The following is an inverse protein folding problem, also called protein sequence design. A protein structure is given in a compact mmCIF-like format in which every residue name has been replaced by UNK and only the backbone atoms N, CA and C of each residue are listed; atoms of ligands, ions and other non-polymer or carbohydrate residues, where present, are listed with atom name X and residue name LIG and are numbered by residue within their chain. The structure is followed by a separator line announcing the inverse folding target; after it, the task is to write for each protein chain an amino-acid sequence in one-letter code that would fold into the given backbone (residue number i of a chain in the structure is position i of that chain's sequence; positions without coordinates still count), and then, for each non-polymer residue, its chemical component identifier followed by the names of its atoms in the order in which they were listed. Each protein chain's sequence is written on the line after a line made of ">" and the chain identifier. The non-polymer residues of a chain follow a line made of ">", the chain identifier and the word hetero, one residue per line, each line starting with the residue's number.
data_IF_967686310106
#
_entry.id   IF_967686310106
#
_cell.length_a   1.000
_cell.length_b   1.000
_cell.length_c   1.000
_cell.angle_alpha   90.00
_cell.angle_beta   90.00
_cell.angle_gamma   90.00
#
_symmetry.space_group_name_H-M   'P 1'
#
loop_
_entity.id
_entity.type
_entity.pdbx_description
1 polymer ?
#
# COMPACT_ATOMS: atom_id res chain seq x y z
N UNK A 1 27.33 33.90 26.82
CA UNK A 1 26.20 33.41 26.15
C UNK A 1 25.48 34.55 24.76
N UNK A 2 25.98 33.51 23.55
CA UNK A 2 25.42 34.33 22.25
C UNK A 2 23.89 33.85 22.20
N UNK A 3 22.62 34.64 21.96
CA UNK A 3 21.32 34.71 21.33
C UNK A 3 21.35 34.24 20.03
N UNK A 4 21.46 33.42 19.22
CA UNK A 4 21.16 32.99 17.79
C UNK A 4 19.76 33.63 17.76
N UNK A 5 19.45 34.44 17.22
CA UNK A 5 18.52 34.96 16.56
C UNK A 5 17.60 34.71 15.26
N UNK A 6 16.72 33.83 15.14
CA UNK A 6 16.76 33.77 13.34
C UNK A 6 16.27 34.88 12.87
N UNK A 7 17.49 34.26 11.44
CA UNK A 7 17.14 35.79 10.27
C UNK A 7 15.94 35.81 10.23
N UNK A 8 14.80 36.12 10.18
CA UNK A 8 13.21 36.56 9.75
C UNK A 8 13.48 36.80 8.54
N UNK A 9 14.97 37.42 7.82
CA UNK A 9 14.65 37.69 6.10
C UNK A 9 14.95 36.72 5.41
N UNK A 10 15.61 35.80 5.72
CA UNK A 10 16.01 34.82 5.02
C UNK A 10 14.22 33.58 5.11
N UNK A 11 13.37 33.82 6.16
CA UNK A 11 12.30 32.97 5.97
C UNK A 11 11.45 33.72 4.85
N UNK A 12 10.96 34.94 5.02
CA UNK A 12 10.55 36.07 3.91
C UNK A 12 11.08 35.54 2.60
N UNK A 13 12.33 35.69 2.36
CA UNK A 13 12.63 35.21 1.36
C UNK A 13 12.07 33.93 0.79
N UNK A 14 12.26 32.76 1.72
CA UNK A 14 11.97 31.56 1.50
C UNK A 14 10.24 31.26 0.84
N UNK A 15 9.35 32.21 1.59
CA UNK A 15 7.85 31.85 1.85
C UNK A 15 7.68 32.27 0.43
N UNK A 16 8.31 33.74 -0.23
CA UNK A 16 8.01 34.35 -1.34
C UNK A 16 8.26 33.64 -2.87
N UNK A 17 9.29 33.02 -2.10
CA UNK A 17 9.95 31.91 -3.50
C UNK A 17 9.02 31.20 -3.56
N UNK A 18 8.49 29.96 -2.22
CA UNK A 18 7.38 29.52 -2.79
C UNK A 18 6.18 29.77 -3.22
N UNK A 19 5.50 31.23 -3.12
CA UNK A 19 4.39 31.40 -3.10
C UNK A 19 4.33 31.79 -5.38
N UNK A 20 5.69 32.29 -5.08
CA UNK A 20 6.09 32.30 -6.83
C UNK A 20 6.31 31.13 -7.61
N UNK A 21 6.38 30.41 -6.77
CA UNK A 21 6.47 28.66 -7.53
C UNK A 21 5.09 28.28 -7.33
N UNK A 22 4.15 28.07 -6.37
CA UNK A 22 2.97 28.22 -6.37
C UNK A 22 1.93 28.79 -7.69
N UNK A 23 2.37 29.94 -7.80
CA UNK A 23 2.01 30.80 -9.21
C UNK A 23 2.05 30.09 -10.27
N UNK A 24 3.35 29.84 -10.49
CA UNK A 24 3.94 29.30 -11.81
C UNK A 24 3.45 28.21 -12.00
N UNK A 25 2.99 27.13 -10.87
CA UNK A 25 2.37 25.65 -11.05
C UNK A 25 0.89 25.96 -11.51
N UNK A 26 0.12 27.01 -10.82
CA UNK A 26 -1.11 27.27 -11.02
C UNK A 26 -1.38 27.55 -12.60
N UNK A 27 -0.41 28.64 -12.94
CA UNK A 27 -0.23 28.72 -14.59
C UNK A 27 0.22 27.61 -15.41
N UNK A 28 0.62 26.73 -15.27
CA UNK A 28 0.98 25.70 -15.71
C UNK A 28 -0.21 24.34 -15.91
N UNK A 29 -0.88 24.23 -14.91
CA UNK A 29 -1.68 23.37 -14.57
C UNK A 29 -3.11 23.84 -14.34
N UNK A 30 -3.62 24.92 -15.33
CA UNK A 30 -4.89 25.44 -14.81
C UNK A 30 -5.80 24.39 -14.32
N UNK A 31 -6.32 24.39 -12.69
CA UNK A 31 -7.24 23.71 -12.12
C UNK A 31 -8.84 24.21 -12.77
N UNK A 32 -9.16 23.35 -13.56
CA UNK A 32 -10.48 23.65 -13.91
C UNK A 32 -11.19 23.63 -12.23
N UNK A 33 -11.81 24.64 -12.22
CA UNK A 33 -12.29 24.14 -11.28
C UNK A 33 -13.89 24.29 -12.14
N UNK A 34 -14.93 23.20 -11.51
CA UNK A 34 -16.13 23.61 -12.43
C UNK A 34 -17.00 24.29 -11.86
N UNK A 35 -17.12 25.68 -12.39
CA UNK A 35 -18.62 27.13 -11.47
C UNK A 35 -19.46 25.94 -10.94
N UNK A 36 -19.71 26.32 -9.84
CA UNK A 36 -20.58 25.96 -8.75
C UNK A 36 -22.30 25.70 -9.48
N UNK A 37 -22.66 24.80 -9.71
CA UNK A 37 -24.06 24.46 -9.68
C UNK A 37 -24.60 23.50 -8.80
N UNK A 38 -25.28 24.14 -8.09
CA UNK A 38 -25.63 23.44 -6.41
C UNK A 38 -25.63 21.78 -7.02
N UNK A 39 -24.23 21.07 -5.96
CA UNK A 39 -24.39 19.81 -5.88
C UNK A 39 -23.06 18.96 -5.20
N UNK A 40 -23.26 18.32 -4.36
CA UNK A 40 -22.12 17.38 -3.63
C UNK A 40 -21.58 18.58 -2.97
N UNK A 41 -21.84 18.34 -1.54
CA UNK A 41 -21.41 18.50 -0.55
C UNK A 41 -20.00 16.62 -0.45
N UNK A 42 -19.00 16.75 -1.13
CA UNK A 42 -17.97 15.76 -0.86
C UNK A 42 -17.36 16.14 0.54
N UNK A 43 -17.91 15.71 1.56
CA UNK A 43 -17.36 15.29 2.66
C UNK A 43 -16.02 15.20 3.00
N UNK A 44 -15.68 16.64 3.45
CA UNK A 44 -13.99 16.71 3.34
C UNK A 44 -13.12 15.56 4.80
N UNK A 45 -12.04 14.61 4.53
CA UNK A 45 -11.45 14.44 5.80
C UNK A 45 -12.03 13.42 6.11
N UNK A 46 -12.50 11.88 5.99
CA UNK A 46 -12.34 10.68 7.07
C UNK A 46 -13.08 9.71 6.21
N UNK A 47 -12.13 8.42 5.65
CA UNK A 47 -12.72 7.45 4.75
C UNK A 47 -14.22 7.36 3.85
N UNK A 48 -14.36 7.80 3.42
CA UNK A 48 -15.80 8.42 2.51
C UNK A 48 -16.00 7.07 1.83
N UNK A 49 -16.20 6.07 3.02
CA UNK A 49 -17.36 5.08 2.51
C UNK A 49 -18.62 5.65 1.91
N UNK A 50 -18.94 5.34 0.76
CA UNK A 50 -20.47 5.59 0.29
C UNK A 50 -21.38 5.03 1.21
N UNK A 51 -22.58 5.29 1.01
CA UNK A 51 -24.01 4.15 2.05
C UNK A 51 -23.71 2.89 1.67
N UNK A 52 -23.00 2.20 0.76
CA UNK A 52 -22.68 0.86 0.61
C UNK A 52 -21.99 0.45 1.63
N UNK A 53 -21.28 1.13 2.83
CA UNK A 53 -20.93 0.45 3.79
C UNK A 53 -21.46 0.73 5.58
N UNK A 54 -22.73 1.43 5.24
CA UNK A 54 -24.12 1.33 5.88
C UNK A 54 -25.25 0.38 6.05
N UNK A 55 -25.09 -0.64 5.77
CA UNK A 55 -26.23 -1.76 5.57
C UNK A 55 -27.68 -0.75 6.26
N UNK A 56 -28.10 -0.36 7.19
CA UNK A 56 -28.80 0.44 7.48
C UNK A 56 -29.30 1.34 6.50
N UNK A 57 -28.63 2.32 6.12
CA UNK A 57 -28.75 3.31 5.03
C UNK A 57 -29.58 2.66 3.39
N UNK A 58 -28.35 1.45 3.60
CA UNK A 58 -28.63 1.10 1.77
C UNK A 58 -30.05 -0.31 2.29
N UNK A 59 -29.98 -0.22 3.08
CA UNK A 59 -31.70 -1.27 3.01
C UNK A 59 -33.01 -0.55 3.01
N UNK A 60 -33.10 0.55 4.14
CA UNK A 60 -33.98 2.29 3.86
C UNK A 60 -34.06 2.37 2.21
N UNK A 61 -32.91 2.77 1.86
CA UNK A 61 -32.91 3.38 0.80
C UNK A 61 -33.71 2.28 -0.12
N UNK A 62 -33.04 1.12 -0.42
CA UNK A 62 -33.64 -0.16 -1.24
C UNK A 62 -35.18 -0.28 -0.91
N UNK A 63 -35.70 -0.25 0.17
CA UNK A 63 -37.07 -0.12 0.80
C UNK A 63 -38.13 0.44 -0.55
N UNK A 64 -37.39 2.23 0.32
CA UNK A 64 -37.94 3.49 -0.44
C UNK A 64 -38.15 3.19 -2.04
N UNK A 65 -37.33 2.54 -2.36
CA UNK A 65 -36.91 2.22 -3.86
C UNK A 65 -38.00 1.27 -4.41
N UNK A 66 -38.34 0.11 -3.52
CA UNK A 66 -39.78 -0.60 -4.20
C UNK A 66 -40.72 -0.08 -4.03
N UNK A 67 -41.14 1.06 -3.24
CA UNK A 67 -42.44 1.80 -3.05
C UNK A 67 -42.99 2.18 -4.91
N UNK A 68 -44.29 1.99 -5.04
CA UNK A 68 -44.57 2.66 -6.36
C UNK A 68 -44.36 4.25 -6.38
N UNK A 69 -43.77 4.37 -7.17
CA UNK A 69 -43.81 6.05 -7.74
C UNK A 69 -44.83 6.86 -7.41
N UNK A 70 -46.05 6.65 -7.46
CA UNK A 70 -47.17 7.68 -6.84
C UNK A 70 -47.03 7.28 -5.48
N UNK A 71 -46.68 6.06 -4.34
CA UNK A 71 -47.27 6.28 -3.31
C UNK A 71 -45.65 6.72 -2.42
N UNK A 72 -46.66 7.31 -1.45
CA UNK A 72 -45.63 7.88 -0.41
C UNK A 72 -45.34 7.01 0.79
N UNK A 73 -44.14 6.36 1.04
CA UNK A 73 -43.79 5.79 2.26
C UNK A 73 -43.52 6.07 3.77
N UNK A 74 -44.29 5.72 4.40
CA UNK A 74 -44.48 6.16 5.81
C UNK A 74 -43.18 5.11 6.78
N UNK A 75 -42.21 5.96 7.42
CA UNK A 75 -41.39 5.43 8.22
C UNK A 75 -41.94 4.35 9.31
N UNK A 76 -42.63 4.33 9.79
CA UNK A 76 -43.64 3.49 10.42
C UNK A 76 -43.32 2.01 9.95
N UNK A 77 -43.83 1.76 8.75
CA UNK A 77 -44.52 0.68 8.24
C UNK A 77 -42.74 0.40 7.92
N UNK A 78 -41.76 0.60 7.38
CA UNK A 78 -40.21 0.15 7.09
C UNK A 78 -39.59 -0.38 9.11
N UNK A 79 -40.46 0.71 10.21
CA UNK A 79 -39.59 0.30 11.44
C UNK A 79 -40.25 -0.91 12.19
N UNK A 80 -41.86 -0.85 11.05
CA UNK A 80 -42.77 -2.29 11.79
C UNK A 80 -41.19 -3.86 10.89
N UNK A 81 -41.77 -3.59 9.69
CA UNK A 81 -40.66 -4.42 8.57
C UNK A 81 -39.78 -4.97 9.00
N UNK A 82 -38.35 -3.96 9.33
CA UNK A 82 -36.99 -4.22 9.92
C UNK A 82 -37.01 -4.49 11.51
N UNK A 83 -37.94 -4.34 12.70
CA UNK A 83 -37.25 -4.34 13.54
C UNK A 83 -36.20 -3.08 13.82
N UNK A 84 -36.49 -1.97 13.48
CA UNK A 84 -35.60 -1.33 14.08
C UNK A 84 -36.51 0.16 14.64
N UNK A 85 -35.99 0.51 15.66
CA UNK A 85 -36.44 1.41 16.37
C UNK A 85 -36.92 2.47 15.71
N UNK A 86 -38.55 3.26 15.61
CA UNK A 86 -38.96 4.51 14.53
C UNK A 86 -37.67 5.68 15.07
N UNK A 87 -37.22 6.28 15.83
CA UNK A 87 -36.05 7.03 16.19
C UNK A 87 -35.32 7.17 15.31
N UNK A 88 -34.87 5.94 14.99
CA UNK A 88 -33.47 5.60 14.63
C UNK A 88 -33.60 5.60 13.00
N UNK A 89 -34.84 4.69 12.21
CA UNK A 89 -35.73 5.09 10.98
C UNK A 89 -35.11 6.56 10.90
N UNK A 90 -35.70 7.32 11.24
CA UNK A 90 -36.09 8.75 11.38
C UNK A 90 -34.83 9.53 11.21
N UNK A 91 -33.82 9.06 11.80
CA UNK A 91 -32.04 9.55 11.71
C UNK A 91 -32.00 8.81 10.46
N UNK A 92 -31.99 7.77 10.40
CA UNK A 92 -31.54 7.11 8.72
C UNK A 92 -32.65 8.20 7.37
N UNK A 93 -33.17 8.30 7.60
CA UNK A 93 -34.17 9.06 6.66
C UNK A 93 -33.63 10.55 6.65
N UNK A 94 -33.36 11.20 7.62
CA UNK A 94 -32.62 12.32 7.60
C UNK A 94 -31.54 12.39 7.02
N UNK A 95 -30.16 11.25 7.23
CA UNK A 95 -29.42 11.02 6.48
C UNK A 95 -29.15 11.03 5.31
N UNK A 96 -30.57 10.29 4.73
CA UNK A 96 -31.24 9.66 3.16
C UNK A 96 -31.20 11.31 2.56
N UNK A 97 -31.74 12.18 3.31
CA UNK A 97 -32.57 12.77 2.93
C UNK A 97 -31.66 14.46 2.39
N UNK A 98 -30.34 14.91 3.69
CA UNK A 98 -29.54 15.31 3.45
C UNK A 98 -28.24 14.99 2.51
N UNK A 99 -28.37 13.66 2.18
CA UNK A 99 -27.64 13.17 1.11
C UNK A 99 -28.10 13.23 -0.43
N UNK A 100 -29.64 14.03 -0.45
CA UNK A 100 -30.33 13.78 -1.26
C UNK A 100 -30.75 13.04 -2.19
N UNK A 101 -30.77 12.05 -1.55
CA UNK A 101 -31.31 10.07 -1.85
C UNK A 101 -33.06 10.15 -1.64
N UNK A 102 -33.48 10.49 -0.83
CA UNK A 102 -34.67 10.98 -0.19
C UNK A 102 -35.02 12.23 -0.21
N UNK A 103 -36.29 12.53 -0.49
CA UNK A 103 -37.25 13.90 -0.32
C UNK A 103 -38.08 13.66 1.07
N UNK A 104 -38.34 14.35 2.07
CA UNK A 104 -39.66 14.37 2.77
C UNK A 104 -40.44 15.51 2.42
N UNK A 105 -41.81 14.84 2.03
CA UNK A 105 -42.70 15.78 1.83
C UNK A 105 -43.80 16.17 2.58
N UNK A 106 -42.91 17.11 3.03
CA UNK A 106 -43.50 18.23 4.34
C UNK A 106 -45.19 18.54 4.38
N UNK A 107 -45.99 17.10 4.79
CA UNK A 107 -47.09 17.33 5.36
C UNK A 107 -47.54 18.18 6.58
N UNK A 108 -48.15 19.14 6.85
CA UNK A 108 -48.60 19.62 8.17
C UNK A 108 -49.67 18.67 8.82
N UNK A 109 -49.02 18.32 9.91
CA UNK A 109 -49.49 17.56 10.81
C UNK A 109 -48.96 16.55 11.49
N UNK A 110 -48.74 15.72 10.66
CA UNK A 110 -48.43 13.46 11.08
C UNK A 110 -46.66 13.78 10.02
N UNK A 111 -46.24 12.41 10.49
CA UNK A 111 -44.92 11.91 9.94
C UNK A 111 -45.13 11.92 8.66
N UNK A 112 -44.11 12.96 7.95
CA UNK A 112 -43.77 13.53 6.68
C UNK A 112 -43.16 11.58 5.67
N UNK A 113 -44.35 11.44 4.84
CA UNK A 113 -43.49 10.20 3.99
C UNK A 113 -42.58 10.59 3.40
N UNK A 114 -41.91 9.74 2.69
CA UNK A 114 -40.78 10.08 2.11
C UNK A 114 -40.81 9.50 0.49
N UNK A 115 -40.08 9.76 -0.01
CA UNK A 115 -40.00 9.48 -1.37
C UNK A 115 -38.14 9.00 -2.18
N UNK A 116 -38.24 8.33 -2.91
CA UNK A 116 -36.50 8.62 -3.23
C UNK A 116 -36.43 9.64 -4.69
N UNK A 117 -35.76 10.35 -4.48
CA UNK A 117 -35.51 11.18 -5.25
C UNK A 117 -34.67 10.60 -7.17
N UNK A 118 -34.25 11.30 -7.88
CA UNK A 118 -33.47 10.83 -9.31
C UNK A 118 -32.33 10.40 -8.67
N UNK A 119 -31.71 11.24 -8.03
CA UNK A 119 -30.37 10.63 -8.00
C UNK A 119 -30.46 9.28 -6.70
N UNK A 120 -31.04 9.49 -5.53
CA UNK A 120 -31.75 8.19 -5.09
C UNK A 120 -31.44 7.23 -6.14
N UNK A 121 -32.63 6.77 -7.14
CA UNK A 121 -33.17 6.09 -8.44
C UNK A 121 -31.51 5.95 -8.73
N UNK A 122 -30.46 6.72 -9.48
CA UNK A 122 -29.08 6.28 -9.49
C UNK A 122 -28.15 5.39 -9.09
N UNK A 123 -28.58 6.21 -7.24
CA UNK A 123 -27.84 5.09 -6.33
C UNK A 123 -28.12 3.80 -6.36
N UNK A 124 -29.67 3.30 -6.18
CA UNK A 124 -30.02 2.31 -6.42
C UNK A 124 -29.85 1.48 -7.42
N UNK A 125 -29.36 1.70 -8.57
CA UNK A 125 -28.76 1.00 -9.95
C UNK A 125 -27.47 0.59 -9.59
N UNK A 126 -26.41 2.12 -8.92
CA UNK A 126 -24.93 1.74 -8.73
C UNK A 126 -25.31 0.62 -7.66
N UNK A 127 -26.08 0.53 -6.45
CA UNK A 127 -25.98 -0.13 -5.50
C UNK A 127 -26.30 -1.88 -6.06
N UNK A 128 -27.22 -1.91 -7.00
CA UNK A 128 -27.68 -3.00 -7.65
C UNK A 128 -26.61 -3.38 -8.63
N UNK A 129 -25.56 -3.13 -9.09
CA UNK A 129 -24.64 -3.00 -10.01
C UNK A 129 -23.53 -3.74 -9.08
N UNK A 130 -23.30 -3.01 -7.58
CA UNK A 130 -21.99 -3.65 -6.75
C UNK A 130 -22.10 -4.91 -6.27
N UNK A 131 -23.94 -4.85 -5.92
CA UNK A 131 -24.09 -6.33 -5.94
C UNK A 131 -24.26 -7.12 -6.70
N UNK A 132 -23.98 -7.29 -6.99
CA UNK A 132 -23.44 -7.96 -8.35
C UNK A 132 -22.28 -8.36 -9.03
N UNK A 133 -21.23 -7.28 -8.62
CA UNK A 133 -19.60 -7.57 -8.89
C UNK A 133 -19.21 -8.54 -7.60
N UNK A 134 -18.68 -9.42 -7.86
CA UNK A 134 -18.38 -11.00 -7.26
C UNK A 134 -17.09 -9.91 -6.45
N UNK A 135 -16.28 -9.62 -7.41
CA UNK A 135 -14.64 -9.46 -6.70
C UNK A 135 -14.60 -7.90 -5.77
N UNK A 136 -15.96 -6.95 -5.44
CA UNK A 136 -16.37 -5.86 -4.46
C UNK A 136 -17.07 -6.79 -3.32
N UNK A 137 -18.12 -7.71 -3.52
CA UNK A 137 -18.70 -8.42 -2.51
C UNK A 137 -17.58 -9.31 -1.89
N UNK A 138 -16.44 -9.98 -2.69
CA UNK A 138 -15.53 -10.59 -1.70
C UNK A 138 -14.37 -9.77 -1.47
N UNK A 139 -13.91 -8.65 -1.55
CA UNK A 139 -13.64 -7.36 -1.06
C UNK A 139 -14.25 -6.87 0.37
N UNK A 140 -15.20 -6.79 0.12
CA UNK A 140 -15.63 -5.93 1.53
C UNK A 140 -16.09 -7.31 2.67
N UNK A 141 -16.44 -8.28 2.43
CA UNK A 141 -16.56 -9.56 3.21
C UNK A 141 -15.12 -10.07 3.99
N UNK A 142 -14.02 -10.06 2.90
CA UNK A 142 -12.84 -9.78 3.72
C UNK A 142 -12.37 -8.84 4.64
N UNK A 143 -13.08 -7.63 4.71
CA UNK A 143 -12.89 -6.24 5.44
C UNK A 143 -13.85 -6.60 6.56
N UNK A 144 -15.17 -6.64 6.31
CA UNK A 144 -16.14 -6.92 7.31
C UNK A 144 -16.48 -7.99 7.96
N UNK A 145 -15.38 -9.03 7.71
CA UNK A 145 -15.46 -10.23 8.80
C UNK A 145 -14.28 -10.16 9.90
N UNK A 146 -13.43 -9.50 9.16
CA UNK A 146 -11.63 -9.31 9.51
C UNK A 146 -11.90 -8.41 10.71
N UNK A 147 -13.16 -7.01 11.21
CA UNK A 147 -13.65 -6.28 11.91
C UNK A 147 -14.56 -6.41 12.62
N UNK A 148 -15.49 -7.58 12.36
CA UNK A 148 -16.69 -8.42 12.91
C UNK A 148 -15.51 -8.75 13.95
N UNK A 149 -14.52 -9.67 14.07
CA UNK A 149 -14.16 -10.70 14.82
C UNK A 149 -12.65 -9.94 15.68
N UNK A 150 -11.98 -8.32 15.42
CA UNK A 150 -11.91 -7.92 16.13
C UNK A 150 -12.91 -7.21 17.15
N UNK A 151 -13.88 -7.14 17.06
CA UNK A 151 -14.74 -6.38 17.81
C UNK A 151 -14.96 -7.35 18.34
N UNK A 152 -15.73 -8.57 17.99
CA UNK A 152 -16.40 -9.79 19.12
C UNK A 152 -15.03 -10.55 20.13
N UNK A 153 -13.66 -10.14 19.35
CA UNK A 153 -12.51 -11.64 19.60
C UNK A 153 -11.69 -10.62 19.83
N UNK A 154 -11.28 -10.07 19.81
CA UNK A 154 -9.76 -8.49 19.97
C UNK A 154 -8.66 -9.76 20.94
N UNK A 155 -9.60 -10.17 21.89
CA UNK A 155 -8.33 -10.86 23.10
C UNK A 155 -8.17 -12.51 22.45
N UNK A 156 -8.56 -12.73 21.28
CA UNK A 156 -7.71 -13.92 19.93
C UNK A 156 -8.39 -15.30 20.44
N UNK A 157 -9.34 -14.97 21.12
CA UNK A 157 -10.20 -16.00 21.54
C UNK A 157 -11.01 -16.98 20.34
N UNK A 158 -10.90 -18.08 20.01
CA UNK A 158 -11.58 -18.71 19.22
C UNK A 158 -12.98 -18.53 18.52
N UNK A 159 -13.39 -18.40 17.62
CA UNK A 159 -14.77 -18.10 17.35
C UNK A 159 -15.09 -18.88 15.69
N UNK A 160 -16.44 -19.24 15.78
CA UNK A 160 -17.31 -19.40 15.01
C UNK A 160 -17.57 -18.60 14.08
N UNK A 161 -16.95 -18.79 12.54
CA UNK A 161 -16.82 -18.15 11.46
C UNK A 161 -19.04 -17.67 11.44
N UNK A 162 -19.25 -18.48 11.27
CA UNK A 162 -20.78 -18.72 11.06
C UNK A 162 -21.53 -17.59 11.63
N UNK A 163 -21.41 -17.09 12.75
CA UNK A 163 -21.98 -15.98 13.88
C UNK A 163 -21.63 -14.89 13.03
N UNK A 164 -20.96 -14.39 12.40
CA UNK A 164 -20.84 -13.40 11.19
C UNK A 164 -22.21 -13.25 10.36
N UNK A 165 -22.13 -14.03 9.81
CA UNK A 165 -23.29 -14.32 8.81
C UNK A 165 -24.64 -13.74 9.83
N UNK A 166 -25.03 -13.91 10.52
CA UNK A 166 -25.98 -13.37 11.68
C UNK A 166 -26.44 -11.66 12.06
N UNK A 167 -24.54 -11.20 11.68
CA UNK A 167 -24.34 -9.91 12.13
C UNK A 167 -25.32 -8.80 11.26
N UNK A 168 -25.23 -7.06 11.09
CA UNK A 168 -25.86 -6.25 10.18
C UNK A 168 -24.58 -6.27 9.19
N UNK A 169 -23.60 -6.67 10.22
CA UNK A 169 -22.06 -6.29 8.87
C UNK A 169 -22.43 -7.27 7.59
N UNK A 170 -23.25 -8.29 7.84
CA UNK A 170 -22.68 -9.64 6.68
C UNK A 170 -23.52 -8.89 5.79
N UNK A 171 -24.21 -7.81 5.54
CA UNK A 171 -24.97 -7.27 4.14
C UNK A 171 -23.95 -6.23 3.63
N UNK A 172 -23.89 -6.23 2.25
CA UNK A 172 -23.16 -5.20 1.41
C UNK A 172 -24.19 -4.83 0.29
N UNK A 173 -24.09 -3.43 0.21
CA UNK A 173 -25.61 -3.19 -0.78
C UNK A 173 -26.46 -3.85 -0.63
N UNK A 174 -27.19 -3.74 0.84
CA UNK A 174 -28.06 -4.18 0.59
C UNK A 174 -28.41 -5.97 0.49
N UNK A 175 -27.27 -6.68 0.12
CA UNK A 175 -27.34 -7.96 0.02
C UNK A 175 -26.37 -8.67 0.70
N UNK A 176 -27.46 -9.75 1.64
CA UNK A 176 -26.43 -10.47 2.45
C UNK A 176 -25.60 -11.09 1.97
N UNK A 177 -24.80 -11.46 2.50
CA UNK A 177 -23.36 -12.04 1.77
C UNK A 177 -23.44 -13.72 2.41
N UNK A 178 -23.13 -14.68 1.28
CA UNK A 178 -23.23 -15.97 1.52
C UNK A 178 -22.27 -16.95 1.69
N UNK A 179 -22.20 -18.15 1.99
CA UNK A 179 -21.35 -18.92 3.22
C UNK A 179 -20.71 -18.98 2.20
N UNK A 180 -20.38 -19.14 0.94
CA UNK A 180 -19.26 -19.19 -0.14
C UNK A 180 -18.34 -18.09 -0.18
N UNK A 181 -19.04 -16.71 0.09
CA UNK A 181 -18.11 -15.67 -0.18
C UNK A 181 -17.32 -15.86 1.58
N UNK A 182 -18.08 -16.08 2.40
CA UNK A 182 -17.15 -16.34 3.81
C UNK A 182 -16.79 -17.06 3.66
N UNK A 183 -16.53 -18.37 3.31
CA UNK A 183 -15.08 -19.07 2.70
C UNK A 183 -14.32 -18.67 2.58
N UNK A 184 -14.77 -17.77 0.83
CA UNK A 184 -13.46 -16.86 0.37
C UNK A 184 -12.44 -16.20 1.33
N UNK A 185 -13.59 -15.49 1.75
CA UNK A 185 -13.02 -14.56 2.99
C UNK A 185 -12.10 -15.12 4.20
N UNK A 186 -12.48 -16.50 4.78
CA UNK A 186 -11.57 -16.85 5.59
C UNK A 186 -10.24 -17.13 4.83
N UNK A 187 -10.22 -18.30 3.77
CA UNK A 187 -9.36 -18.74 3.24
C UNK A 187 -8.02 -17.46 2.65
N UNK A 188 -8.93 -16.19 2.50
CA UNK A 188 -8.17 -15.54 2.00
C UNK A 188 -7.50 -14.80 3.27
N UNK A 189 -7.43 -14.31 4.11
CA UNK A 189 -7.09 -14.12 5.97
C UNK A 189 -6.31 -15.36 5.76
N UNK A 190 -7.01 -16.16 6.37
CA UNK A 190 -5.79 -17.80 6.91
C UNK A 190 -4.43 -17.45 5.93
N UNK A 191 -5.05 -17.30 4.51
CA UNK A 191 -3.53 -17.65 3.50
C UNK A 191 -2.47 -16.34 3.60
N UNK A 192 -3.18 -14.69 4.30
CA UNK A 192 -2.34 -14.01 4.41
C UNK A 192 -1.74 -13.84 6.22
N UNK A 193 -2.04 -14.63 7.26
CA UNK A 193 -1.48 -14.80 7.89
C UNK A 193 -2.73 -13.66 8.78
N UNK A 194 -3.52 -13.13 8.79
CA UNK A 194 -3.79 -12.09 9.64
C UNK A 194 -5.14 -12.58 10.68
N UNK A 195 -5.60 -14.22 10.18
CA UNK A 195 -6.37 -15.03 10.98
C UNK A 195 -5.81 -16.41 10.95
N UNK A 196 -5.65 -17.25 12.12
CA UNK A 196 -5.68 -18.78 12.43
C UNK A 196 -6.75 -19.71 12.18
N UNK A 197 -6.73 -20.83 11.67
CA UNK A 197 -7.72 -21.55 11.85
C UNK A 197 -7.06 -22.15 13.48
N UNK A 198 -8.35 -22.18 14.64
CA UNK A 198 -8.29 -23.18 15.59
C UNK A 198 -8.69 -24.30 15.02
N UNK A 199 -7.90 -25.69 15.60
CA UNK A 199 -7.67 -27.15 15.02
C UNK A 199 -9.06 -27.70 15.61
N UNK A 200 -10.51 -27.08 15.99
CA UNK A 200 -11.46 -27.51 16.48
C UNK A 200 -12.52 -27.65 15.92
N UNK A 201 -13.66 -28.95 16.51
CA UNK A 201 -14.62 -29.51 15.72
C UNK A 201 -16.17 -28.47 16.33
N UNK A 202 -17.05 -27.28 16.29
CA UNK A 202 -16.78 -26.82 14.56
C UNK A 202 -15.58 -26.18 14.63
N UNK A 203 -15.36 -26.10 13.19
CA UNK A 203 -14.24 -25.53 13.17
C UNK A 203 -14.35 -23.40 13.75
N UNK A 204 -12.98 -22.94 14.06
CA UNK A 204 -13.19 -22.22 14.91
C UNK A 204 -11.63 -21.36 14.04
N UNK A 205 -11.91 -19.76 14.26
CA UNK A 205 -10.91 -19.48 14.17
C UNK A 205 -10.06 -18.19 15.06
N UNK A 206 -8.98 -17.78 15.14
CA UNK A 206 -8.93 -16.29 16.27
C UNK A 206 -8.11 -15.50 15.24
N UNK A 207 -8.20 -13.63 15.65
CA UNK A 207 -7.74 -13.44 15.01
C UNK A 207 -5.83 -12.90 15.23
N UNK A 208 -5.25 -12.81 14.60
CA UNK A 208 -3.45 -13.17 14.99
C UNK A 208 -3.19 -11.29 15.18
N UNK A 209 -1.95 -11.28 16.01
CA UNK A 209 -1.48 -9.70 16.19
C UNK A 209 -1.59 -8.65 14.75
N UNK A 210 -1.25 -9.65 13.59
CA UNK A 210 -1.05 -8.73 12.60
C UNK A 210 -2.42 -8.47 11.88
N UNK A 211 -3.55 -9.41 12.40
CA UNK A 211 -4.91 -9.07 12.09
C UNK A 211 -5.58 -7.93 12.92
N UNK A 212 -4.69 -7.72 13.96
CA UNK A 212 -5.73 -6.67 14.96
C UNK A 212 -5.09 -5.49 14.32
N UNK A 213 -3.18 -5.12 14.32
CA UNK A 213 -3.08 -4.57 13.40
C UNK A 213 -3.56 -3.63 12.01
N UNK A 214 -3.66 -4.66 11.27
CA UNK A 214 -4.33 -4.32 9.97
C UNK A 214 -5.49 -3.35 10.56
N UNK A 215 -6.88 -3.94 11.30
CA UNK A 215 -8.06 -3.58 11.53
C UNK A 215 -7.86 -1.83 11.88
N UNK A 216 -6.38 -1.96 13.22
CA UNK A 216 -6.23 -0.50 13.63
C UNK A 216 -5.77 0.79 12.62
N UNK A 217 -5.01 0.03 12.21
CA UNK A 217 -4.66 0.86 10.67
C UNK A 217 -5.74 1.40 9.96
N UNK A 218 -6.83 1.25 9.99
CA UNK A 218 -8.09 1.91 9.73
C UNK A 218 -8.01 1.87 7.88
N UNK A 219 -6.97 1.03 7.01
CA UNK A 219 -7.29 0.48 5.73
C UNK A 219 -7.80 -0.54 5.42
N UNK A 220 -8.16 -1.16 4.09
CA UNK A 220 -8.57 -2.50 3.76
C UNK A 220 -7.70 -3.26 3.92
N UNK A 221 -7.82 -4.32 3.98
CA UNK A 221 -7.19 -5.98 4.09
C UNK A 221 -6.26 -5.81 3.08
N UNK A 222 -6.40 -5.30 1.63
CA UNK A 222 -5.42 -5.57 0.41
C UNK A 222 -4.57 -4.00 0.43
N UNK A 223 -5.07 -2.77 1.08
CA UNK A 223 -4.34 -2.35 1.13
C UNK A 223 -3.00 -2.30 2.11
N UNK A 224 -3.44 -2.66 3.28
CA UNK A 224 -2.80 -3.25 4.61
C UNK A 224 -1.63 -4.24 4.24
N UNK A 225 -2.07 -5.25 3.32
CA UNK A 225 -1.10 -6.35 2.84
C UNK A 225 -0.25 -5.66 1.43
N UNK A 226 -0.66 -4.85 0.92
CA UNK A 226 0.34 -3.83 0.05
C UNK A 226 1.54 -3.38 0.74
N UNK A 227 0.86 -3.31 2.20
CA UNK A 227 2.01 -2.03 2.66
C UNK A 227 2.87 -2.72 3.45
N UNK A 228 2.64 -4.14 3.93
CA UNK A 228 3.43 -4.51 4.92
C UNK A 228 4.08 -6.05 4.12
N UNK A 229 3.65 -6.16 2.91
CA UNK A 229 4.92 -6.67 2.12
C UNK A 229 5.51 -5.71 1.52
N UNK A 230 7.13 -5.62 1.68
CA UNK A 230 7.89 -5.37 0.97
C UNK A 230 7.58 -5.13 -0.34
N UNK A 231 6.77 -4.77 -1.36
CA UNK A 231 7.25 -4.30 -2.58
C UNK A 231 8.29 -4.59 -3.18
N UNK A 232 9.11 -5.18 -3.72
CA UNK A 232 10.35 -5.29 -4.01
C UNK A 232 10.75 -3.52 -4.79
N UNK A 233 11.59 -3.07 -3.64
CA UNK A 233 12.08 -1.73 -3.64
C UNK A 233 13.29 -2.04 -4.88
N UNK A 234 13.01 -1.39 -5.86
CA UNK A 234 13.96 -1.48 -7.02
C UNK A 234 14.06 -0.11 -6.90
N UNK A 235 15.85 0.43 -6.07
CA UNK A 235 15.78 1.33 -5.78
C UNK A 235 16.85 1.36 -7.44
N UNK A 236 16.41 2.08 -7.87
CA UNK A 236 17.13 2.55 -9.13
C UNK A 236 18.07 3.98 -8.60
N UNK A 237 19.22 3.61 -8.04
CA UNK A 237 20.16 4.39 -7.93
C UNK A 237 20.81 5.58 -9.13
N UNK A 238 19.98 6.67 -9.42
CA UNK A 238 20.43 7.42 -10.75
C UNK A 238 19.10 8.05 -10.21
N UNK A 239 18.72 9.26 -9.88
CA UNK A 239 18.15 10.47 -10.03
C UNK A 239 16.79 10.54 -10.86
N UNK A 240 15.82 10.13 -10.54
CA UNK A 240 14.17 10.46 -10.55
C UNK A 240 13.45 9.52 -10.16
N UNK A 241 12.74 10.22 -8.78
CA UNK A 241 11.33 9.62 -8.21
C UNK A 241 10.09 9.49 -9.41
N UNK A 242 9.77 8.69 -10.12
CA UNK A 242 8.39 8.66 -10.76
C UNK A 242 7.16 7.72 -9.95
N UNK A 243 6.49 8.89 -9.50
CA UNK A 243 5.17 7.88 -8.77
C UNK A 243 4.21 8.01 -10.18
N UNK A 244 3.48 6.74 -10.29
CA UNK A 244 2.70 6.73 -11.36
C UNK A 244 2.39 5.52 -11.93
N UNK A 245 1.56 5.21 -11.17
CA UNK A 245 0.31 3.55 -11.83
C UNK A 245 0.06 3.70 -13.49
N UNK A 246 0.38 3.08 -14.24
CA UNK A 246 -0.18 2.18 -15.02
C UNK A 246 0.59 1.04 -16.51
N UNK A 247 0.44 -0.31 -16.30
CA UNK A 247 0.35 -0.84 -17.12
C UNK A 247 1.10 -1.47 -18.48
N UNK A 248 2.25 -2.00 -18.48
CA UNK A 248 3.15 -2.26 -19.43
C UNK A 248 4.08 -1.44 -19.70
N UNK A 249 5.28 -1.42 -18.64
CA UNK A 249 6.41 -1.33 -19.23
C UNK A 249 7.01 -2.75 -19.25
N UNK A 250 6.92 -3.35 -20.83
CA UNK A 250 8.01 -4.53 -20.80
C UNK A 250 9.21 -3.97 -21.09
N UNK A 251 9.99 -3.67 -20.18
CA UNK A 251 11.29 -3.62 -19.76
C UNK A 251 11.95 -5.12 -19.82
N UNK A 252 12.26 -5.26 -21.11
CA UNK A 252 13.57 -5.74 -21.60
C UNK A 252 14.74 -5.93 -20.30
N UNK A 253 14.92 -6.44 -19.36
CA UNK A 253 15.94 -6.37 -18.41
C UNK A 253 17.16 -7.06 -19.25
N UNK A 254 17.75 -6.33 -19.91
CA UNK A 254 19.00 -6.95 -20.35
C UNK A 254 19.34 -7.10 -18.95
N UNK A 255 20.24 -8.34 -18.71
CA UNK A 255 21.24 -8.92 -16.86
C UNK A 255 22.23 -7.60 -16.99
N UNK A 256 22.30 -6.80 -15.55
CA UNK A 256 22.76 -6.88 -15.03
C UNK A 256 23.24 -7.94 -13.95
N UNK A 257 22.84 -9.25 -14.40
CA UNK A 257 23.63 -10.48 -13.70
C UNK A 257 24.78 -9.87 -12.81
N UNK A 258 24.98 -10.01 -11.71
CA UNK A 258 26.15 -9.94 -10.98
C UNK A 258 27.41 -10.88 -11.60
N UNK A 259 28.33 -9.85 -12.31
CA UNK A 259 28.78 -10.09 -13.64
C UNK A 259 30.26 -9.98 -13.01
N UNK A 260 31.31 -11.11 -12.07
CA UNK A 260 32.41 -10.68 -11.42
C UNK A 260 33.38 -10.80 -12.28
N UNK A 261 33.07 -11.01 -13.77
CA UNK A 261 34.21 -11.38 -14.54
C UNK A 261 35.10 -9.58 -14.93
N UNK A 262 34.96 -8.74 -14.64
CA UNK A 262 36.10 -7.02 -14.01
C UNK A 262 36.64 -7.27 -13.03
N UNK A 263 35.77 -8.28 -11.98
CA UNK A 263 36.83 -8.25 -10.78
C UNK A 263 38.31 -9.61 -11.17
N UNK A 264 37.38 -10.67 -11.73
CA UNK A 264 38.44 -11.45 -12.42
C UNK A 264 39.50 -11.19 -13.33
N UNK A 265 39.41 -10.00 -13.95
CA UNK A 265 40.17 -9.57 -15.37
C UNK A 265 41.58 -8.63 -13.77
N UNK A 266 40.73 -8.06 -12.95
CA UNK A 266 41.72 -7.08 -11.97
C UNK A 266 42.48 -7.82 -11.49
N UNK A 267 42.22 -9.06 -10.87
CA UNK A 267 43.03 -9.95 -10.11
C UNK A 267 44.05 -10.49 -11.24
N UNK A 268 43.78 -10.66 -12.05
CA UNK A 268 44.96 -11.48 -12.59
C UNK A 268 46.49 -10.07 -13.43
N UNK A 269 45.79 -9.13 -13.52
CA UNK A 269 46.34 -7.99 -14.06
C UNK A 269 47.39 -7.60 -12.37
N UNK A 270 46.69 -8.20 -11.19
CA UNK A 270 47.73 -7.96 -9.96
C UNK A 270 48.30 -8.86 -10.08
N UNK A 271 48.44 -9.93 -10.55
CA UNK A 271 49.55 -10.99 -10.36
C UNK A 271 50.28 -10.48 -11.52
N UNK A 272 50.17 -10.03 -12.67
CA UNK A 272 51.21 -10.35 -13.47
C UNK A 272 51.91 -8.85 -13.55
N UNK A 273 51.54 -7.63 -12.33
CA UNK A 273 51.97 -6.43 -12.13
C UNK A 273 52.94 -6.57 -11.22
N UNK A 274 52.15 -7.75 -9.93
CA UNK A 274 53.03 -8.03 -8.37
C UNK A 274 54.58 -7.68 -8.95
N UNK A 275 55.69 -8.60 -9.70
CA UNK A 275 56.46 -8.30 -9.63
C UNK A 275 57.45 -7.18 -10.16
N UNK A 276 56.47 -6.67 -10.88
CA UNK A 276 57.29 -5.04 -11.09
C UNK A 276 57.04 -4.07 -10.34
N UNK A 277 56.37 -3.98 -9.63
CA UNK A 277 56.02 -2.91 -7.76
C UNK A 277 57.41 -2.75 -7.12
N UNK A 278 58.75 -3.76 -7.19
CA UNK A 278 59.47 -3.16 -6.68
C UNK A 278 59.34 -3.60 -5.04
N UNK A 279 58.78 -4.65 -4.61
CA UNK A 279 58.27 -4.99 -3.22
C UNK A 279 58.93 -6.17 -2.78
N UNK A 280 58.80 -6.46 -1.66
CA UNK A 280 59.60 -7.30 -0.24
C UNK A 280 59.17 -8.70 -1.33
N UNK A 281 59.91 -9.96 -1.45
CA UNK A 281 59.40 -11.09 -1.80
C UNK A 281 58.42 -11.59 -0.93
N UNK A 282 58.48 -11.18 0.42
CA UNK A 282 57.39 -11.64 1.24
C UNK A 282 55.93 -11.17 0.99
N UNK A 283 56.26 -9.77 0.98
CA UNK A 283 54.73 -9.23 0.68
C UNK A 283 54.29 -9.22 -0.81
N UNK A 284 55.56 -9.73 -2.36
CA UNK A 284 54.99 -10.43 -3.19
C UNK A 284 54.09 -11.48 -3.30
N UNK A 285 54.68 -12.06 -2.27
CA UNK A 285 53.57 -13.81 -2.60
C UNK A 285 52.56 -13.55 -1.98
N UNK A 286 52.23 -12.64 -0.64
CA UNK A 286 50.98 -12.63 -0.28
C UNK A 286 49.85 -11.69 -0.84
N UNK A 287 51.07 -10.42 -2.08
CA UNK A 287 49.65 -9.85 -3.03
C UNK A 287 49.38 -10.57 -3.83
N UNK A 288 50.15 -11.76 -4.39
CA UNK A 288 49.86 -12.93 -5.48
C UNK A 288 48.67 -13.78 -4.78
N UNK A 289 49.26 -14.25 -3.71
CA UNK A 289 47.65 -15.41 -3.21
C UNK A 289 46.98 -14.17 -2.80
N UNK A 290 46.12 -13.08 -2.37
CA UNK A 290 45.11 -12.52 -1.93
C UNK A 290 44.46 -12.42 -3.02
N UNK A 291 45.62 -11.98 -4.71
CA UNK A 291 44.91 -11.96 -6.07
C UNK A 291 44.36 -13.43 -6.40
N UNK A 292 44.79 -14.21 -6.38
CA UNK A 292 44.72 -15.94 -6.54
C UNK A 292 43.42 -15.75 -5.76
N UNK A 293 42.89 -15.50 -4.77
CA UNK A 293 42.29 -15.76 -3.83
C UNK A 293 40.82 -15.05 -4.25
N UNK A 294 40.38 -13.96 -4.93
CA UNK A 294 39.91 -13.36 -5.52
C UNK A 294 39.50 -13.61 -6.63
N UNK A 295 40.57 -14.21 -7.65
CA UNK A 295 39.91 -14.55 -8.63
C UNK A 295 39.19 -15.73 -9.50
N UNK A 296 39.06 -17.16 -7.57
CA UNK A 296 38.92 -18.09 -7.60
C UNK A 296 37.84 -17.44 -7.08
N UNK A 297 36.99 -16.89 -6.04
CA UNK A 297 36.33 -16.13 -5.75
C UNK A 297 35.01 -15.80 -6.64
N UNK A 298 35.61 -14.65 -7.55
CA UNK A 298 35.25 -14.47 -8.43
C UNK A 298 35.11 -15.46 -9.95
N UNK A 299 35.04 -16.66 -10.38
CA UNK A 299 35.08 -17.68 -11.04
C UNK A 299 34.25 -18.71 -10.21
N UNK A 300 33.81 -18.71 -9.42
CA UNK A 300 33.28 -19.78 -8.32
C UNK A 300 31.32 -19.58 -8.99
N UNK A 301 30.90 -20.61 -9.66
CA UNK A 301 29.60 -21.25 -9.35
C UNK A 301 28.60 -20.72 -8.52
N UNK A 302 29.41 -20.24 -7.91
CA UNK A 302 28.79 -19.85 -6.59
C UNK A 302 28.84 -18.67 -5.62
N UNK A 303 29.51 -17.53 -6.89
CA UNK A 303 30.29 -16.19 -6.66
C UNK A 303 29.09 -15.34 -5.42
N UNK A 304 29.60 -15.50 -4.46
CA UNK A 304 28.77 -14.79 -2.88
C UNK A 304 29.47 -13.05 -3.24
N UNK A 305 28.24 -12.29 -3.49
CA UNK A 305 29.11 -10.64 -3.36
C UNK A 305 29.96 -10.19 -1.88
N UNK A 306 29.42 -10.65 -1.14
CA UNK A 306 29.99 -10.31 0.56
C UNK A 306 31.86 -10.97 0.43
N UNK A 307 32.06 -12.37 -0.12
CA UNK A 307 33.41 -13.36 -0.67
C UNK A 307 34.16 -12.28 -0.81
N UNK A 308 33.44 -11.52 -2.21
CA UNK A 308 34.44 -10.97 -3.37
C UNK A 308 34.51 -9.66 -2.79
N UNK A 309 33.92 -9.06 -2.09
CA UNK A 309 33.96 -7.69 -1.46
C UNK A 309 35.12 -7.42 -0.59
N UNK A 310 35.22 -8.80 0.58
CA UNK A 310 36.29 -9.29 1.24
C UNK A 310 37.90 -9.31 0.67
N UNK A 311 37.26 -10.18 -0.39
CA UNK A 311 38.82 -10.41 -0.70
C UNK A 311 39.50 -9.46 -1.98
N UNK A 312 38.56 -8.61 -2.64
CA UNK A 312 38.88 -7.44 -3.02
C UNK A 312 39.71 -6.17 -1.89
N UNK A 313 39.13 -6.20 -1.00
CA UNK A 313 39.80 -4.98 0.27
C UNK A 313 41.09 -5.47 0.16
N UNK A 314 41.27 -7.09 0.99
CA UNK A 314 42.38 -7.58 1.14
C UNK A 314 43.59 -7.01 0.23
N UNK A 315 42.96 -7.28 -1.22
CA UNK A 315 44.01 -7.04 -1.95
C UNK A 315 43.91 -5.56 -2.82
N UNK A 316 43.28 -4.84 -2.15
CA UNK A 316 43.36 -3.11 -1.99
C UNK A 316 44.63 -2.86 -1.10
N UNK A 317 44.29 -3.29 0.31
CA UNK A 317 44.92 -3.03 1.25
C UNK A 317 46.15 -3.49 1.25
N UNK A 318 46.55 -4.27 0.39
CA UNK A 318 48.07 -5.08 0.08
C UNK A 318 48.74 -4.07 -1.31
N UNK A 319 47.72 -3.10 -1.90
CA UNK A 319 48.82 -2.48 -2.84
C UNK A 319 48.77 -1.03 -2.44
N UNK A 320 47.66 -0.43 -1.42
CA UNK A 320 47.83 0.80 -0.66
C UNK A 320 49.08 0.62 0.16
N UNK A 321 49.12 -0.12 0.82
CA UNK A 321 50.10 -0.35 1.69
C UNK A 321 51.92 -0.39 1.17
N UNK A 322 51.92 -0.23 -0.52
CA UNK A 322 53.13 -0.46 -1.15
C UNK A 322 53.44 1.04 -1.10
N UNK A 323 54.60 1.23 -0.58
CA UNK A 323 54.53 2.90 -0.18
C UNK A 323 55.78 3.35 -1.36
N UNK A 324 56.18 2.54 -2.25
CA UNK A 324 57.13 3.16 -3.29
C UNK A 324 55.65 3.77 -4.35
N UNK A 325 55.34 4.34 -5.15
CA UNK A 325 54.75 5.25 -6.34
C UNK A 325 55.60 4.71 -7.45
N UNK A 326 54.88 3.75 -8.01
CA UNK A 326 55.13 3.51 -9.49
C UNK A 326 54.19 3.67 -10.20
N UNK A 327 53.94 4.43 -11.69
CA UNK A 327 53.00 4.71 -12.40
C UNK A 327 51.96 3.26 -12.54
N UNK A 328 52.65 1.23 -12.88
CA UNK A 328 52.31 0.98 -12.55
C UNK A 328 51.11 0.45 -11.51
N UNK A 329 51.13 1.00 -10.14
CA UNK A 329 50.34 0.86 -8.76
C UNK A 329 49.77 1.32 -9.23
N UNK A 330 49.81 2.76 -9.38
CA UNK A 330 48.47 3.65 -9.68
C UNK A 330 47.27 3.37 -10.60
N UNK A 331 47.64 2.63 -11.58
CA UNK A 331 46.87 2.66 -12.61
C UNK A 331 46.45 1.16 -12.32
N UNK A 332 47.08 0.03 -11.62
CA UNK A 332 46.34 -0.96 -11.17
C UNK A 332 45.29 -0.45 -10.01
N UNK A 333 45.29 0.52 -8.94
CA UNK A 333 44.39 0.79 -8.53
C UNK A 333 43.14 1.81 -8.69
N UNK A 334 43.97 2.51 -10.21
CA UNK A 334 42.23 3.32 -10.55
C UNK A 334 41.87 1.93 -11.03
N UNK A 335 42.33 1.42 -11.84
CA UNK A 335 41.31 -0.23 -12.23
C UNK A 335 40.95 -1.06 -11.20
N UNK A 336 41.51 -1.15 -10.31
CA UNK A 336 40.44 -1.91 -9.01
C UNK A 336 39.45 -1.31 -8.85
N UNK A 337 39.47 0.61 -8.49
CA UNK A 337 38.33 0.75 -8.47
C UNK A 337 37.60 1.15 -9.43
N UNK A 338 37.99 1.02 -10.60
CA UNK A 338 36.76 0.62 -11.83
C UNK A 338 35.90 -0.80 -11.79
N UNK A 339 36.94 -1.44 -11.46
CA UNK A 339 36.39 -3.09 -11.75
C UNK A 339 35.53 -3.03 -10.15
N UNK A 340 35.74 -2.50 -9.09
CA UNK A 340 34.67 -2.92 -8.33
C UNK A 340 33.42 -1.86 -8.33
N UNK A 341 33.62 -0.78 -8.94
CA UNK A 341 31.97 0.44 -9.20
C UNK A 341 31.39 -0.46 -10.05
N UNK A 342 32.28 -1.27 -11.14
CA UNK A 342 31.26 -1.92 -12.47
C UNK A 342 30.86 -3.11 -11.87
N UNK A 343 31.16 -3.67 -10.66
CA UNK A 343 30.14 -5.07 -10.13
C UNK A 343 29.91 -4.69 -8.68
N UNK A 344 29.67 -3.29 -8.15
CA UNK A 344 29.02 -2.99 -6.93
C UNK A 344 28.28 -1.84 -6.79
N UNK A 345 28.69 -0.91 -7.97
CA UNK A 345 28.68 0.47 -7.22
C UNK A 345 27.78 0.91 -8.42
N UNK A 346 26.32 -0.21 -8.57
CA UNK A 346 25.10 0.16 -9.05
C UNK A 346 23.85 0.44 -7.71
#
# INVERSE_FOLDING_TARGET
>A
MASNGIDQRAIEKHVKALNKAYERAAKKYPITVPVTGRGFTLSSAGTGAGIEQDPQLVRLLTWLGEQPQSQLAALNAYAEHSGVPLDDVKILALELERDGLADSMKTFGSDNPYRVTDDGRVELRRLAQLRSAPAARHRYATDAFLRWLYDTAHDRRPTHPAGFLATTESHFAGGELSETELDYALARLTSSGLVDDADTEPKTVAITIDGIDCVLSGVSVSDYLNRTRPGDYYSITGTNVVAGSQGKVEQHNHNNAFDPSALREFAALVQQLAPTYGIEPEQQDALIHDAEVLAEEASSNNAQPGRIRAAFDTVMGGLTQIGAASAGLTTTIQQGQQAFSTVFGG
#
